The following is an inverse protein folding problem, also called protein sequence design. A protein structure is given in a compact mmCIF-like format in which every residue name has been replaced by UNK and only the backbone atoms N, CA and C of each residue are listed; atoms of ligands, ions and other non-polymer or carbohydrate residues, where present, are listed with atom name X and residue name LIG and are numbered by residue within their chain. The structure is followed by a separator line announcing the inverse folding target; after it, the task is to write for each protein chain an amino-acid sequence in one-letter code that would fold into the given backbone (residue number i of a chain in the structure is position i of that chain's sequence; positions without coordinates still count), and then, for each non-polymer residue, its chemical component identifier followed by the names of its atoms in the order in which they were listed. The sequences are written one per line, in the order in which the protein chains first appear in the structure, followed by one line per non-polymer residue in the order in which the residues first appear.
data_IF_250172114351
#
_entry.id   IF_250172114351
#
_cell.length_a   1.000
_cell.length_b   1.000
_cell.length_c   1.000
_cell.angle_alpha   90.00
_cell.angle_beta   90.00
_cell.angle_gamma   90.00
#
_symmetry.space_group_name_H-M   'P 1'
#
loop_
_entity.id
_entity.type
_entity.pdbx_description
1 polymer ?
#
# COMPACT_ATOMS: atom_id res chain seq x y z
N UNK A 1 3.09 -2.02 -43.71
CA UNK A 1 3.31 -1.30 -42.81
C UNK A 1 1.73 -1.17 -42.48
N UNK A 2 1.50 -2.24 -41.04
CA UNK A 2 0.39 -2.43 -40.18
C UNK A 2 0.83 -2.25 -38.42
N UNK A 3 1.48 -1.33 -38.32
CA UNK A 3 2.06 -1.25 -37.00
C UNK A 3 1.61 0.22 -36.47
N UNK A 4 1.45 0.88 -36.58
CA UNK A 4 0.45 2.17 -36.56
C UNK A 4 -0.62 2.62 -35.50
N UNK A 5 -1.78 0.99 -35.76
CA UNK A 5 -2.91 1.47 -34.97
C UNK A 5 -3.17 0.23 -33.56
N UNK A 6 -2.57 -0.31 -33.44
CA UNK A 6 -2.55 -1.02 -32.05
C UNK A 6 -1.75 -0.41 -31.12
N UNK A 7 -0.95 0.18 -30.76
CA UNK A 7 -0.12 1.47 -29.83
C UNK A 7 -1.22 2.48 -29.47
N UNK A 8 -2.41 2.63 -29.88
CA UNK A 8 -3.44 3.95 -29.58
C UNK A 8 -4.72 3.76 -28.84
N UNK A 9 -4.97 2.13 -28.66
CA UNK A 9 -6.06 2.06 -27.87
C UNK A 9 -5.50 1.60 -25.96
N UNK A 10 -4.87 0.78 -26.50
CA UNK A 10 -4.71 0.29 -24.87
C UNK A 10 -4.19 1.29 -23.71
N UNK A 11 -3.06 1.89 -24.66
CA UNK A 11 -2.28 2.75 -23.64
C UNK A 11 -3.44 4.15 -23.64
N UNK A 12 -4.20 4.61 -24.64
CA UNK A 12 -5.37 5.52 -24.30
C UNK A 12 -6.68 5.63 -23.09
N UNK A 13 -6.45 3.64 -22.97
CA UNK A 13 -7.55 3.18 -22.15
C UNK A 13 -7.19 3.07 -20.77
N UNK A 14 -6.18 2.53 -20.33
CA UNK A 14 -5.63 2.70 -18.93
C UNK A 14 -4.92 4.38 -18.82
N UNK A 15 -5.16 5.63 -19.70
CA UNK A 15 -5.11 6.80 -18.98
C UNK A 15 -5.56 6.88 -18.14
N UNK A 16 -6.19 7.78 -17.24
CA UNK A 16 -7.12 8.51 -16.44
C UNK A 16 -7.61 9.42 -17.57
N UNK A 17 -8.86 9.34 -17.62
CA UNK A 17 -9.75 10.17 -18.64
C UNK A 17 -10.59 11.32 -18.18
N UNK A 18 -10.87 11.37 -17.21
CA UNK A 18 -11.79 12.86 -16.40
C UNK A 18 -11.17 12.29 -15.19
N UNK A 19 -11.67 13.61 -14.04
CA UNK A 19 -11.91 13.57 -12.57
C UNK A 19 -13.10 13.18 -12.49
N UNK A 20 -13.30 11.87 -11.76
CA UNK A 20 -14.56 11.97 -10.68
C UNK A 20 -14.36 12.10 -9.14
N UNK A 21 -15.10 12.23 -8.38
CA UNK A 21 -15.03 12.06 -6.94
C UNK A 21 -14.53 13.64 -6.30
N UNK A 22 -14.03 13.99 -7.15
CA UNK A 22 -13.17 15.79 -6.74
C UNK A 22 -13.93 16.71 -6.00
N UNK A 23 -15.78 16.35 -5.93
CA UNK A 23 -16.31 17.07 -5.23
C UNK A 23 -16.30 16.68 -3.57
N UNK A 24 -16.24 15.08 -3.78
CA UNK A 24 -16.37 14.10 -2.59
C UNK A 24 -15.20 14.15 -2.03
N UNK A 25 -13.45 14.68 -2.67
CA UNK A 25 -12.15 15.04 -1.87
C UNK A 25 -11.40 13.39 -2.57
N UNK A 26 -11.77 13.71 -3.88
CA UNK A 26 -10.80 12.34 -4.50
C UNK A 26 -9.56 12.76 -5.21
N UNK A 27 -8.73 13.37 -4.86
CA UNK A 27 -7.75 13.97 -5.54
C UNK A 27 -6.49 12.97 -6.86
N UNK A 28 -6.92 11.97 -6.23
CA UNK A 28 -6.72 10.44 -7.00
C UNK A 28 -6.99 10.08 -8.32
N UNK A 29 -6.89 10.41 -9.42
CA UNK A 29 -6.97 9.99 -11.29
C UNK A 29 -5.82 9.23 -11.42
N UNK A 30 -6.00 7.49 -10.85
CA UNK A 30 -4.52 7.12 -11.69
C UNK A 30 -4.58 6.48 -12.92
N UNK A 31 -6.30 5.98 -13.49
CA UNK A 31 -6.35 5.25 -14.61
C UNK A 31 -6.20 3.66 -14.06
N UNK A 32 -5.78 3.04 -15.06
CA UNK A 32 -5.26 1.42 -14.85
C UNK A 32 -3.76 1.33 -15.27
N UNK A 33 -2.74 1.22 -13.92
CA UNK A 33 -1.23 1.04 -13.94
C UNK A 33 -0.95 -0.19 -14.81
N UNK A 34 -1.76 -1.36 -14.31
CA UNK A 34 -1.07 -2.97 -14.57
C UNK A 34 -1.87 -3.47 -16.30
N UNK A 35 -2.43 -2.80 -16.69
CA UNK A 35 -3.06 -2.26 -18.28
C UNK A 35 -1.77 -1.91 -18.88
N UNK A 36 -1.44 -0.23 -18.61
CA UNK A 36 -0.50 0.60 -19.36
C UNK A 36 0.81 -0.84 -19.17
N UNK A 37 1.04 -1.29 -18.12
CA UNK A 37 2.37 -1.99 -17.68
C UNK A 37 2.43 -3.50 -19.10
N UNK A 38 0.89 -3.69 -19.20
CA UNK A 38 1.45 -5.17 -19.46
C UNK A 38 1.39 -4.75 -21.24
N UNK A 39 1.53 -3.47 -21.74
CA UNK A 39 1.99 -3.42 -23.50
C UNK A 39 3.09 -3.33 -23.14
N UNK A 40 3.89 -3.75 -22.01
CA UNK A 40 5.58 -3.69 -22.34
C UNK A 40 6.32 -3.09 -22.49
N UNK A 41 7.59 -3.22 -22.73
CA UNK A 41 8.61 -2.22 -23.41
C UNK A 41 8.13 -1.07 -23.63
N UNK A 42 6.66 -1.46 -24.60
CA UNK A 42 6.59 0.06 -25.22
C UNK A 42 5.55 1.07 -24.60
N UNK A 43 4.76 0.48 -23.21
CA UNK A 43 4.24 1.50 -22.51
C UNK A 43 5.24 2.12 -21.15
N UNK A 44 4.70 3.51 -20.83
CA UNK A 44 5.20 4.58 -19.93
C UNK A 44 3.93 4.89 -18.87
N UNK A 45 3.85 4.73 -18.15
CA UNK A 45 2.66 5.19 -17.11
C UNK A 45 3.06 6.39 -16.57
N UNK A 46 2.79 7.54 -16.37
CA UNK A 46 3.04 8.51 -15.71
C UNK A 46 1.92 9.25 -14.78
N UNK A 47 3.02 9.51 -13.54
CA UNK A 47 1.58 10.06 -12.28
C UNK A 47 1.93 11.88 -12.00
N UNK A 48 1.16 12.58 -12.94
CA UNK A 48 1.91 14.21 -12.14
C UNK A 48 0.56 14.42 -11.72
N UNK A 49 1.22 15.66 -11.15
CA UNK A 49 0.38 17.28 -10.34
C UNK A 49 -0.24 17.55 -11.25
N UNK A 50 -1.67 18.03 -11.44
CA UNK A 50 -2.16 18.48 -12.09
C UNK A 50 -3.05 19.53 -11.87
N UNK A 51 -2.69 21.56 -11.11
CA UNK A 51 -3.45 22.01 -10.35
C UNK A 51 -4.48 22.76 -11.25
N UNK A 52 -6.19 21.87 -10.43
CA UNK A 52 -6.96 22.96 -10.99
C UNK A 52 -7.40 23.93 -10.72
N UNK A 53 -7.26 24.93 -11.16
CA UNK A 53 -7.97 26.70 -11.04
C UNK A 53 -9.54 26.52 -10.74
N UNK A 54 -10.22 26.67 -9.52
CA UNK A 54 -11.46 27.38 -9.36
C UNK A 54 -12.28 25.98 -8.81
N UNK A 55 -11.61 25.08 -8.76
CA UNK A 55 -12.11 23.78 -7.55
C UNK A 55 -12.16 24.16 -6.44
N UNK A 56 -12.96 24.15 -5.52
CA UNK A 56 -13.32 23.89 -4.11
C UNK A 56 -13.54 22.54 -3.52
N UNK A 57 -12.17 21.91 -3.19
CA UNK A 57 -12.17 20.30 -2.43
C UNK A 57 -13.06 21.17 -0.70
N UNK A 58 -14.48 20.21 -0.52
CA UNK A 58 -14.86 20.10 0.89
C UNK A 58 -14.56 18.85 0.82
N UNK A 59 -12.89 19.44 1.59
CA UNK A 59 -12.27 18.11 2.59
C UNK A 59 -12.40 18.10 3.80
N UNK A 60 -13.27 16.98 4.08
CA UNK A 60 -13.90 17.44 5.99
C UNK A 60 -12.33 16.56 6.56
N UNK A 61 -11.32 16.94 6.10
CA UNK A 61 -10.33 16.23 6.78
C UNK A 61 -9.92 17.35 8.41
N UNK A 62 -10.59 16.80 9.83
CA UNK A 62 -10.78 17.72 10.57
C UNK A 62 -11.56 19.39 11.04
N UNK A 63 -11.63 20.03 11.56
CA UNK A 63 -13.10 20.96 12.08
C UNK A 63 -12.20 22.12 11.38
N UNK A 64 -11.08 22.30 10.41
CA UNK A 64 -10.77 23.05 9.30
C UNK A 64 -10.71 23.78 8.09
N UNK A 65 -11.89 24.12 7.61
CA UNK A 65 -12.19 24.21 6.00
C UNK A 65 -11.22 25.04 5.49
N UNK A 66 -10.18 24.50 5.13
CA UNK A 66 -9.41 25.23 3.91
C UNK A 66 -10.05 25.72 2.72
N UNK A 67 -10.34 26.92 2.58
CA UNK A 67 -10.58 27.33 1.46
C UNK A 67 -9.55 27.78 0.37
N UNK A 68 -8.80 26.50 -0.38
CA UNK A 68 -8.17 27.30 -1.30
C UNK A 68 -9.08 26.86 -2.85
N UNK A 69 -8.85 28.03 -3.65
CA UNK A 69 -9.50 28.45 -4.88
C UNK A 69 -8.48 27.28 -5.97
N UNK A 70 -7.33 26.43 -5.34
CA UNK A 70 -6.89 25.17 -6.44
C UNK A 70 -6.88 24.21 -5.62
N UNK A 71 -6.91 23.12 -6.25
CA UNK A 71 -6.68 21.81 -6.17
C UNK A 71 -5.78 20.93 -6.98
N UNK A 72 -4.41 20.65 -5.87
CA UNK A 72 -3.84 19.37 -6.78
C UNK A 72 -4.35 18.10 -7.12
N UNK A 73 -4.44 17.65 -8.55
CA UNK A 73 -5.13 16.55 -8.83
C UNK A 73 -3.95 15.68 -9.43
N UNK A 74 -3.76 14.65 -8.42
CA UNK A 74 -2.79 13.32 -9.53
C UNK A 74 -3.44 12.82 -10.34
N UNK A 75 -2.72 13.28 -11.58
CA UNK A 75 -3.02 12.41 -12.75
C UNK A 75 -2.39 11.18 -13.63
N UNK A 76 -2.62 9.82 -13.30
CA UNK A 76 -2.27 8.94 -14.15
C UNK A 76 -2.44 8.79 -15.58
N UNK A 77 -1.26 8.99 -16.65
CA UNK A 77 -1.77 8.80 -18.07
C UNK A 77 -0.52 7.67 -18.36
N UNK A 78 -1.00 7.14 -19.01
CA UNK A 78 -0.23 5.77 -19.87
C UNK A 78 -0.11 6.37 -21.30
N UNK A 79 1.20 6.74 -21.69
CA UNK A 79 1.91 7.24 -22.91
C UNK A 79 3.09 6.05 -23.51
N UNK A 80 3.09 6.28 -24.68
CA UNK A 80 4.00 5.22 -25.43
C UNK A 80 5.77 5.92 -24.75
N UNK A 81 6.14 4.48 -24.81
CA UNK A 81 7.56 4.85 -24.00
C UNK A 81 8.76 5.58 -24.34
N UNK A 82 8.39 5.84 -25.41
CA UNK A 82 9.56 7.05 -26.33
C UNK A 82 9.20 8.56 -26.25
N UNK A 83 7.70 8.75 -25.25
CA UNK A 83 7.19 10.43 -25.08
C UNK A 83 8.70 10.80 -23.48
N UNK A 84 9.25 11.93 -23.57
CA UNK A 84 10.06 12.73 -22.73
C UNK A 84 8.66 12.62 -21.99
N UNK A 85 9.13 13.12 -20.31
CA UNK A 85 8.84 13.62 -19.62
C UNK A 85 7.90 14.84 -19.64
N UNK A 86 8.20 15.91 -20.56
CA UNK A 86 8.40 17.52 -20.84
C UNK A 86 6.95 17.11 -21.81
N UNK A 87 6.96 16.00 -22.87
CA UNK A 87 5.62 15.80 -23.70
C UNK A 87 4.78 15.62 -22.66
N UNK A 88 4.51 14.91 -21.43
CA UNK A 88 3.89 14.10 -21.06
C UNK A 88 3.19 15.50 -20.73
N UNK A 89 4.03 16.35 -19.51
CA UNK A 89 3.62 17.96 -19.31
C UNK A 89 2.61 18.25 -20.26
N UNK A 90 3.41 18.68 -21.13
CA UNK A 90 2.61 19.20 -22.08
C UNK A 90 1.21 18.84 -22.82
N UNK A 91 1.22 17.10 -22.58
CA UNK A 91 -0.01 16.99 -23.24
C UNK A 91 -1.24 16.90 -22.16
N UNK A 92 -0.59 16.53 -20.64
CA UNK A 92 -1.41 17.08 -19.70
C UNK A 92 -2.26 18.45 -19.67
N UNK A 93 -1.04 19.21 -20.01
CA UNK A 93 -1.69 21.30 -20.19
C UNK A 93 -2.60 21.19 -20.82
N UNK A 94 -2.33 20.34 -22.39
CA UNK A 94 -3.34 20.34 -23.48
C UNK A 94 -4.82 20.08 -23.05
N UNK A 95 -4.55 18.58 -22.00
CA UNK A 95 -5.98 17.88 -22.25
C UNK A 95 -6.64 18.28 -20.70
N UNK A 96 -5.96 18.55 -19.74
CA UNK A 96 -6.64 19.39 -18.40
C UNK A 96 -6.89 20.50 -18.55
N UNK A 97 -6.28 21.27 -18.96
CA UNK A 97 -6.50 22.97 -19.66
C UNK A 97 -5.71 23.67 -18.21
N UNK A 98 -4.75 22.85 -17.52
CA UNK A 98 -4.14 23.34 -16.39
C UNK A 98 -2.75 24.17 -16.88
N UNK A 99 -2.22 25.08 -16.57
CA UNK A 99 -1.49 26.01 -16.62
C UNK A 99 0.25 25.14 -15.82
N UNK A 100 -0.38 24.66 -14.98
CA UNK A 100 0.40 24.19 -13.89
C UNK A 100 0.56 22.58 -13.47
N UNK A 101 1.44 21.87 -14.36
CA UNK A 101 1.23 20.48 -14.06
C UNK A 101 2.74 20.15 -13.84
N UNK A 102 3.19 19.58 -12.99
CA UNK A 102 4.21 19.19 -12.29
C UNK A 102 4.60 17.86 -12.42
N UNK A 103 5.65 17.18 -12.87
CA UNK A 103 5.80 15.53 -12.61
C UNK A 103 7.07 15.42 -11.98
N UNK A 104 6.79 14.74 -11.19
CA UNK A 104 7.69 13.99 -9.78
C UNK A 104 8.89 14.09 -10.74
N UNK A 105 10.34 13.41 -10.01
CA UNK A 105 11.63 13.12 -10.30
C UNK A 105 11.63 11.69 -10.73
N UNK A 106 10.73 11.01 -9.69
CA UNK A 106 10.02 9.38 -10.76
C UNK A 106 8.27 9.39 -10.80
N UNK A 107 7.77 10.60 -11.29
CA UNK A 107 6.41 10.33 -11.32
C UNK A 107 6.15 9.19 -12.71
N UNK A 108 7.09 9.28 -13.49
CA UNK A 108 7.38 8.43 -14.67
C UNK A 108 7.95 6.81 -14.54
N UNK A 109 7.07 5.75 -14.64
CA UNK A 109 7.30 4.61 -14.87
C UNK A 109 7.27 4.02 -15.60
N UNK A 110 8.18 2.88 -16.54
CA UNK A 110 8.43 2.15 -17.43
C UNK A 110 8.48 0.89 -16.93
N UNK A 111 8.11 0.26 -17.70
CA UNK A 111 8.56 -1.77 -17.30
C UNK A 111 10.04 -1.77 -17.80
N UNK A 112 10.91 -2.29 -16.16
CA UNK A 112 12.15 -2.63 -16.44
C UNK A 112 12.21 -4.06 -16.84
N UNK A 113 12.78 -4.38 -17.70
CA UNK A 113 13.03 -5.94 -18.63
C UNK A 113 14.21 -6.24 -17.74
N UNK A 114 14.54 -5.48 -16.53
CA UNK A 114 15.75 -6.01 -15.54
C UNK A 114 14.81 -5.62 -14.53
N UNK A 115 15.08 -6.82 -14.00
CA UNK A 115 13.87 -6.21 -12.49
C UNK A 115 15.18 -6.17 -11.48
N UNK A 116 15.92 -4.39 -11.12
CA UNK A 116 16.49 -4.03 -10.28
C UNK A 116 15.96 -3.95 -8.85
N UNK A 117 16.06 -5.46 -8.29
CA UNK A 117 15.63 -5.26 -7.11
C UNK A 117 16.60 -4.55 -6.28
N UNK A 118 15.07 -3.59 -5.56
CA UNK A 118 16.38 -1.95 -4.80
C UNK A 118 16.99 -2.56 -4.07
N UNK A 119 18.63 -1.62 -3.72
CA UNK A 119 19.36 -2.39 -2.34
C UNK A 119 18.16 -2.12 -0.81
N UNK A 120 17.40 -1.48 -1.07
CA UNK A 120 16.49 -1.31 0.25
C UNK A 120 15.27 -2.60 0.35
N UNK A 121 15.25 -2.86 -0.59
CA UNK A 121 14.42 -4.69 -0.72
C UNK A 121 14.65 -5.45 -0.52
N UNK A 122 16.37 -5.86 -0.69
CA UNK A 122 17.22 -6.48 -0.24
C UNK A 122 17.42 -6.66 1.19
N UNK A 123 18.00 -5.34 1.96
CA UNK A 123 18.19 -4.71 2.99
C UNK A 123 16.54 -5.41 3.77
N UNK A 124 15.28 -5.17 3.22
CA UNK A 124 14.24 -4.78 4.12
C UNK A 124 14.30 -6.38 4.51
N UNK A 125 14.03 -7.19 2.97
CA UNK A 125 13.69 -8.98 2.88
C UNK A 125 15.36 -9.63 4.26
N UNK A 126 15.96 -9.03 4.17
CA UNK A 126 17.26 -9.53 5.08
C UNK A 126 17.20 -9.74 6.62
N UNK A 127 16.46 -8.64 6.75
CA UNK A 127 16.45 -8.07 8.17
C UNK A 127 14.70 -8.91 8.56
N UNK A 128 13.85 -9.05 7.80
CA UNK A 128 12.54 -10.06 8.10
C UNK A 128 12.97 -11.28 8.29
N UNK A 129 13.84 -12.07 7.33
CA UNK A 129 14.36 -13.49 7.07
C UNK A 129 15.43 -13.88 8.45
N UNK A 130 16.44 -12.85 9.00
CA UNK A 130 16.75 -12.92 9.70
C UNK A 130 15.58 -13.04 11.73
N UNK A 131 14.79 -12.35 11.69
CA UNK A 131 13.89 -12.20 12.43
C UNK A 131 13.06 -13.52 12.54
N UNK A 132 12.77 -14.27 11.46
CA UNK A 132 11.83 -15.46 11.01
C UNK A 132 12.83 -16.59 11.17
N UNK A 133 13.87 -16.21 11.02
CA UNK A 133 14.99 -17.88 11.30
C UNK A 133 15.30 -17.97 12.59
N UNK A 134 15.36 -16.34 13.26
CA UNK A 134 15.25 -16.60 15.16
C UNK A 134 14.44 -17.46 15.98
N UNK A 135 13.03 -16.64 14.65
CA UNK A 135 11.94 -17.63 15.71
C UNK A 135 11.38 -19.03 15.24
N UNK A 136 12.02 -19.25 14.68
CA UNK A 136 11.90 -20.57 14.15
C UNK A 136 13.03 -21.38 15.07
N UNK A 137 14.13 -20.79 14.77
CA UNK A 137 15.18 -21.32 15.77
C UNK A 137 15.12 -21.47 17.46
N UNK A 138 14.41 -20.40 17.65
CA UNK A 138 13.99 -20.57 19.19
C UNK A 138 12.63 -21.67 19.60
N UNK A 139 11.74 -21.14 18.47
CA UNK A 139 10.65 -22.88 18.54
C UNK A 139 10.82 -24.03 18.77
N UNK A 140 11.94 -24.22 17.60
CA UNK A 140 12.42 -25.35 17.44
C UNK A 140 12.91 -26.24 19.04
N UNK A 141 14.10 -25.08 19.13
CA UNK A 141 14.78 -25.44 20.55
C UNK A 141 13.77 -25.53 21.76
N UNK A 142 12.69 -24.98 21.51
CA UNK A 142 11.54 -25.23 22.87
C UNK A 142 11.22 -26.30 22.98
N UNK A 143 10.51 -26.65 21.60
CA UNK A 143 9.97 -28.17 21.36
C UNK A 143 11.19 -29.55 21.68
N UNK A 144 12.28 -29.14 21.18
CA UNK A 144 13.32 -30.15 21.35
C UNK A 144 13.51 -29.95 23.27
N UNK A 145 13.39 -29.32 23.88
CA UNK A 145 13.40 -28.96 25.32
C UNK A 145 11.90 -29.71 25.80
N UNK A 146 10.96 -29.55 25.37
CA UNK A 146 9.90 -30.17 25.69
C UNK A 146 10.06 -31.53 25.48
N UNK A 147 10.09 -32.00 24.66
CA UNK A 147 10.18 -33.42 24.30
C UNK A 147 11.54 -34.59 24.68
N UNK A 148 12.67 -33.78 24.99
CA UNK A 148 13.63 -34.51 25.56
C UNK A 148 13.37 -34.45 26.96
N UNK A 149 13.78 -35.91 27.39
CA UNK A 149 13.49 -36.01 28.93
C UNK A 149 15.46 -36.18 29.61
N UNK A 150 16.10 -35.06 29.05
CA UNK A 150 17.17 -34.79 29.33
C UNK A 150 16.98 -33.17 30.03
N UNK A 151 18.11 -33.43 31.36
CA UNK A 151 18.11 -31.71 31.76
C UNK A 151 19.44 -31.12 31.39
N UNK A 152 18.98 -30.84 30.34
CA UNK A 152 20.27 -30.02 30.07
C UNK A 152 20.10 -28.78 30.87
N UNK A 153 21.46 -27.94 31.72
CA UNK A 153 21.90 -27.12 31.72
C UNK A 153 21.33 -25.85 31.48
N UNK A 154 20.70 -24.87 32.12
CA UNK A 154 20.18 -23.92 31.75
C UNK A 154 21.17 -22.84 30.96
N UNK A 155 21.69 -22.57 29.88
CA UNK A 155 22.76 -21.64 28.92
C UNK A 155 22.23 -20.33 29.18
N UNK A 156 22.45 -19.07 29.06
CA UNK A 156 22.02 -17.87 29.26
C UNK A 156 21.58 -17.73 27.88
N UNK A 157 22.01 -18.36 26.60
CA UNK A 157 21.86 -17.93 25.35
C UNK A 157 20.40 -18.94 25.11
N UNK A 158 19.94 -20.33 25.74
CA UNK A 158 18.53 -20.94 26.26
C UNK A 158 17.90 -20.08 26.49
N UNK A 159 17.90 -19.59 27.69
CA UNK A 159 17.02 -18.38 28.18
C UNK A 159 16.99 -17.13 27.07
N UNK A 160 17.55 -16.87 26.81
CA UNK A 160 17.28 -15.38 25.59
C UNK A 160 16.70 -16.29 24.69
N UNK A 161 17.14 -17.10 23.80
CA UNK A 161 16.46 -17.80 22.87
C UNK A 161 14.69 -17.82 22.78
N UNK A 162 14.37 -18.65 24.35
CA UNK A 162 13.20 -19.00 24.66
C UNK A 162 12.05 -17.97 25.27
N UNK A 163 12.93 -16.47 24.85
CA UNK A 163 12.12 -15.13 24.96
C UNK A 163 11.68 -14.94 23.58
N UNK A 164 12.33 -15.54 22.44
CA UNK A 164 11.48 -15.10 21.40
C UNK A 164 10.97 -16.14 20.78
N UNK A 165 10.22 -17.16 21.45
CA UNK A 165 9.31 -18.40 21.11
C UNK A 165 8.11 -17.49 21.17
N UNK A 166 7.51 -17.95 19.98
CA UNK A 166 6.14 -17.88 19.82
C UNK A 166 5.56 -18.62 20.66
N UNK A 167 5.74 -20.29 21.48
CA UNK A 167 5.10 -20.90 22.13
C UNK A 167 4.56 -20.08 23.43
N UNK A 168 5.98 -19.68 23.83
CA UNK A 168 6.24 -18.94 25.36
C UNK A 168 5.31 -17.90 25.46
N UNK A 169 5.42 -16.98 24.04
CA UNK A 169 5.00 -15.67 24.53
C UNK A 169 3.58 -15.95 23.68
N UNK A 170 3.14 -16.43 23.18
CA UNK A 170 1.45 -16.55 23.27
C UNK A 170 1.15 -17.24 24.47
N UNK A 171 1.66 -18.56 25.31
CA UNK A 171 1.15 -18.76 26.42
C UNK A 171 1.11 -17.64 27.55
N UNK A 172 2.60 -16.21 27.51
CA UNK A 172 2.31 -15.40 28.21
C UNK A 172 1.03 -14.62 28.21
N UNK A 173 0.51 -14.36 26.69
CA UNK A 173 -0.74 -13.50 26.17
C UNK A 173 -1.96 -14.37 27.09
N UNK A 174 -1.87 -15.38 26.14
CA UNK A 174 -3.10 -16.00 26.99
C UNK A 174 -3.59 -16.34 28.15
N UNK A 175 -2.22 -16.48 29.47
CA UNK A 175 -2.42 -16.83 30.17
C UNK A 175 -3.01 -15.69 31.19
N UNK A 176 -3.85 -16.41 31.69
CA UNK A 176 -5.53 -15.61 32.61
C UNK A 176 -4.71 -14.63 33.55
N UNK A 177 -4.34 -13.48 33.77
CA UNK A 177 -4.25 -12.80 35.06
C UNK A 177 -4.24 -12.89 36.30
N UNK A 178 -3.87 -13.00 37.39
CA UNK A 178 -3.85 -14.02 38.62
C UNK A 178 -4.57 -12.69 39.50
N UNK A 179 -6.12 -11.92 38.69
CA UNK A 179 -6.69 -11.12 39.21
C UNK A 179 -7.12 -11.48 40.58
N UNK A 180 -6.68 -11.15 42.11
CA UNK A 180 -7.48 -11.36 43.30
C UNK A 180 -8.92 -11.03 43.40
N UNK A 181 -9.53 -10.35 41.87
CA UNK A 181 -10.74 -10.55 42.16
C UNK A 181 -12.08 -10.46 41.34
N UNK A 182 -11.45 -11.71 40.60
CA UNK A 182 -12.20 -12.06 40.11
C UNK A 182 -12.80 -11.53 38.11
N UNK A 183 -12.16 -11.22 37.75
CA UNK A 183 -12.63 -9.57 36.58
C UNK A 183 -11.97 -9.65 35.46
N UNK A 184 -10.91 -10.69 35.48
CA UNK A 184 -10.13 -11.22 34.35
C UNK A 184 -10.98 -11.75 32.89
N UNK A 185 -12.13 -12.07 33.05
CA UNK A 185 -12.87 -12.35 31.92
C UNK A 185 -13.40 -10.98 31.38
N UNK A 186 -13.32 -9.96 31.85
CA UNK A 186 -14.14 -8.79 31.33
C UNK A 186 -12.87 -8.01 30.37
N UNK A 187 -11.40 -8.19 31.09
CA UNK A 187 -10.43 -7.69 30.63
C UNK A 187 -10.01 -8.59 29.60
N UNK A 188 -10.09 -9.99 29.35
CA UNK A 188 -10.04 -10.59 28.30
C UNK A 188 -11.47 -10.36 26.84
N UNK A 189 -12.13 -10.13 26.98
CA UNK A 189 -13.30 -9.52 25.93
C UNK A 189 -12.90 -8.34 25.27
N UNK A 190 -12.70 -7.66 26.41
CA UNK A 190 -12.14 -5.82 25.92
C UNK A 190 -11.04 -6.41 25.31
N UNK A 191 -9.69 -7.03 25.34
CA UNK A 191 -8.96 -7.66 24.37
C UNK A 191 -9.20 -7.88 23.05
N UNK A 192 -10.50 -9.13 23.06
CA UNK A 192 -10.69 -9.61 21.79
C UNK A 192 -11.43 -8.65 21.21
N UNK A 193 -12.24 -7.23 21.65
CA UNK A 193 -12.94 -6.47 21.15
C UNK A 193 -11.84 -5.56 20.26
N UNK A 194 -11.27 -4.86 21.17
CA UNK A 194 -9.99 -4.29 20.11
C UNK A 194 -9.42 -5.11 19.45
N UNK A 195 -8.82 -6.24 18.88
CA UNK A 195 -8.43 -6.94 17.55
C UNK A 195 -9.50 -6.57 16.54
N UNK A 196 -10.95 -6.82 17.04
CA UNK A 196 -11.64 -6.90 16.37
C UNK A 196 -11.72 -5.44 15.39
N UNK A 197 -12.34 -4.68 16.88
CA UNK A 197 -12.15 -2.84 16.23
C UNK A 197 -10.61 -2.60 15.21
N UNK A 198 -9.30 -3.09 15.88
CA UNK A 198 -8.79 -2.52 14.95
C UNK A 198 -8.34 -3.63 13.70
N UNK A 199 -8.58 -4.75 13.39
CA UNK A 199 -9.09 -5.55 12.42
C UNK A 199 -9.99 -5.23 11.08
N UNK A 200 -11.02 -4.43 11.48
CA UNK A 200 -12.57 -3.88 10.71
C UNK A 200 -12.04 -2.53 10.41
N UNK A 201 -11.14 -1.56 11.10
CA UNK A 201 -10.26 -0.56 10.88
C UNK A 201 -9.16 -0.65 9.62
N UNK A 202 -8.69 -1.84 9.50
CA UNK A 202 -7.25 -2.29 8.72
C UNK A 202 -8.47 -2.69 7.20
N UNK A 203 -9.08 -3.32 7.61
CA UNK A 203 -10.10 -4.05 6.12
C UNK A 203 -10.92 -3.32 5.90
N UNK A 204 -11.43 -1.97 6.26
CA UNK A 204 -12.09 -0.76 5.41
C UNK A 204 -11.13 -0.36 4.67
N UNK A 205 -9.95 0.35 5.52
CA UNK A 205 -8.84 0.92 4.36
C UNK A 205 -8.16 0.01 3.44
N UNK A 206 -8.15 -0.95 3.82
CA UNK A 206 -8.04 -2.08 2.53
C UNK A 206 -8.68 -2.36 1.76
N UNK A 207 -9.90 -2.77 1.65
CA UNK A 207 -10.92 -2.85 1.17
C UNK A 207 -11.69 -1.65 0.50
N UNK A 208 -11.44 -0.64 0.88
CA UNK A 208 -11.98 0.56 0.55
C UNK A 208 -11.09 1.99 0.04
N UNK A 209 -9.74 0.81 -0.80
CA UNK A 209 -9.18 1.92 -1.51
C UNK A 209 -9.70 2.30 -3.16
N UNK A 210 -9.91 3.05 -3.31
CA UNK A 210 -10.34 3.05 -5.21
C UNK A 210 -11.40 2.33 -5.16
N UNK A 211 -12.09 1.84 -4.65
CA UNK A 211 -12.94 0.81 -5.40
C UNK A 211 -14.32 1.87 -6.31
N UNK A 212 -14.47 1.49 -7.49
CA UNK A 212 -15.15 2.00 -8.29
C UNK A 212 -16.75 1.88 -8.04
N UNK A 213 -17.46 3.03 -7.97
CA UNK A 213 -18.84 3.41 -7.85
C UNK A 213 -19.63 1.92 -8.06
N UNK A 214 -19.68 0.92 -7.20
CA UNK A 214 -20.84 0.48 -7.90
C UNK A 214 -22.41 0.39 -8.25
N UNK A 215 -22.37 1.95 -8.63
CA UNK A 215 -23.52 1.86 -9.01
C UNK A 215 -23.92 2.07 -10.65
N UNK A 216 -22.93 1.77 -11.17
CA UNK A 216 -22.49 2.11 -12.50
C UNK A 216 -23.30 0.85 -13.77
N UNK A 217 -23.84 -0.21 -12.95
CA UNK A 217 -24.62 -1.50 -12.97
C UNK A 217 -25.88 -1.27 -13.00
N UNK A 218 -26.94 -0.46 -13.97
CA UNK A 218 -28.05 -1.02 -13.71
C UNK A 218 -28.82 0.53 -13.67
N UNK A 219 -29.35 1.19 -14.84
CA UNK A 219 -30.38 1.61 -15.61
C UNK A 219 -29.99 1.48 -17.44
#
# INVERSE_FOLDING_TARGET
MRLRSFCTISVLDASAKSTSGLEQGDVFQLGHFDQCMGVGSFGQYCLADVRLEGYRLRAQVSRQMSTENSTIVHWGVCVPASCADSDVGRLLQMTTGSREVTIPERGCHRESGNGRTSTAEVVYASVIMFFVLMVLASTCYHVRSMYGSGSEKQSTFGSVLRSFSVVENLRKLVQDSKDDHGLGCINGIKSVAMFFILGSHALLFMAGGATYNPGFHGE
#
